data_IF_025643932265
#
_entry.id   IF_025643932265
#
_cell.length_a   1.000
_cell.length_b   1.000
_cell.length_c   1.000
_cell.angle_alpha   90.00
_cell.angle_beta   90.00
_cell.angle_gamma   90.00
#
_symmetry.space_group_name_H-M   'P 1'
#
loop_
_entity.id
_entity.type
_entity.pdbx_description
1 polymer ?
#
# COMPACT_ATOMS: atom_id res chain seq x y z
N UNK A 1 -6.45 -10.60 -13.09
CA UNK A 1 -6.81 -9.07 -13.06
C UNK A 1 -8.21 -8.67 -12.96
N UNK A 2 -8.73 -7.69 -11.48
CA UNK A 2 -10.01 -7.42 -11.29
C UNK A 2 -10.50 -6.51 -12.52
N UNK A 3 -9.49 -5.91 -13.33
CA UNK A 3 -10.09 -5.12 -14.63
C UNK A 3 -10.41 -6.23 -16.25
N UNK A 4 -9.91 -7.02 -15.85
CA UNK A 4 -10.09 -8.80 -16.69
C UNK A 4 -9.01 -8.18 -17.89
N UNK A 5 -8.29 -7.15 -17.88
CA UNK A 5 -6.82 -7.40 -18.71
C UNK A 5 -5.59 -8.58 -18.71
N UNK A 6 -5.39 -8.94 -19.85
CA UNK A 6 -4.46 -9.71 -19.76
C UNK A 6 -3.57 -9.33 -20.78
N UNK A 7 -2.33 -8.73 -20.49
CA UNK A 7 -1.16 -8.18 -20.75
C UNK A 7 0.31 -8.74 -20.21
N UNK A 8 1.17 -8.93 -21.41
CA UNK A 8 2.44 -9.61 -21.26
C UNK A 8 2.87 -8.41 -20.32
N UNK A 9 2.90 -7.19 -20.24
CA UNK A 9 3.60 -5.96 -19.75
C UNK A 9 3.17 -5.84 -18.05
N UNK A 10 2.30 -6.36 -18.15
CA UNK A 10 1.47 -7.00 -16.47
C UNK A 10 2.73 -7.87 -15.84
N UNK A 11 2.97 -8.38 -16.63
CA UNK A 11 4.30 -9.32 -16.18
C UNK A 11 5.26 -8.65 -15.90
N UNK A 12 5.67 -8.03 -16.78
CA UNK A 12 7.35 -7.22 -16.37
C UNK A 12 7.57 -5.87 -15.26
N UNK A 13 5.86 -5.82 -15.23
CA UNK A 13 5.50 -4.38 -14.03
C UNK A 13 5.79 -4.76 -12.64
N UNK A 14 5.11 -6.42 -12.60
CA UNK A 14 4.92 -7.28 -11.43
C UNK A 14 6.34 -7.22 -11.02
N UNK A 15 7.46 -7.84 -11.11
CA UNK A 15 8.19 -8.46 -11.54
C UNK A 15 9.28 -7.12 -11.08
N UNK A 16 9.34 -6.10 -12.19
CA UNK A 16 9.95 -4.90 -11.90
C UNK A 16 9.63 -4.00 -10.54
N UNK A 17 8.39 -3.88 -10.06
CA UNK A 17 8.13 -3.76 -8.86
C UNK A 17 8.33 -4.61 -7.79
N UNK A 18 8.38 -6.04 -7.73
CA UNK A 18 9.00 -6.90 -7.15
C UNK A 18 10.86 -6.51 -7.13
N UNK A 19 10.84 -6.52 -7.41
CA UNK A 19 12.93 -6.22 -7.87
C UNK A 19 12.92 -4.64 -6.83
N UNK A 20 12.17 -3.86 -6.87
CA UNK A 20 12.16 -2.37 -6.22
C UNK A 20 11.94 -2.45 -3.79
N UNK A 21 11.25 -3.99 -4.22
CA UNK A 21 11.15 -4.01 -2.99
C UNK A 21 12.42 -4.89 -2.50
N UNK A 22 12.63 -6.15 -3.27
CA UNK A 22 13.76 -7.28 -3.08
C UNK A 22 15.01 -7.12 -3.25
N UNK A 23 15.21 -5.82 -4.03
CA UNK A 23 16.85 -5.43 -4.66
C UNK A 23 17.44 -5.73 -5.54
N UNK A 24 16.93 -7.37 -6.05
CA UNK A 24 17.51 -8.55 -6.69
C UNK A 24 17.17 -7.88 -8.23
N UNK A 25 18.78 -7.82 -9.17
CA UNK A 25 18.80 -7.82 -10.13
C UNK A 25 18.31 -5.98 -10.58
N UNK A 26 18.15 -5.06 -9.60
CA UNK A 26 17.72 -3.86 -9.48
C UNK A 26 19.01 -3.17 -10.34
N UNK A 27 19.06 -2.50 -11.64
CA UNK A 27 19.66 -1.89 -11.95
C UNK A 27 21.02 -0.56 -11.59
N UNK A 28 21.96 -0.81 -11.28
CA UNK A 28 22.52 -0.05 -10.63
C UNK A 28 22.46 1.40 -10.96
N UNK A 29 22.53 1.87 -12.48
CA UNK A 29 22.04 2.93 -12.72
C UNK A 29 20.77 2.93 -13.72
N UNK A 30 20.10 4.00 -13.71
CA UNK A 30 19.58 4.00 -15.11
C UNK A 30 19.45 5.03 -15.54
N UNK A 31 19.10 5.22 -16.93
CA UNK A 31 19.26 6.58 -17.53
C UNK A 31 18.18 7.71 -17.70
N UNK A 32 18.60 9.25 -18.28
CA UNK A 32 17.01 9.97 -18.19
C UNK A 32 16.21 9.77 -18.95
N UNK A 33 16.72 8.77 -20.14
CA UNK A 33 15.67 7.89 -20.68
C UNK A 33 14.97 6.41 -20.71
N UNK A 34 15.38 6.09 -19.41
CA UNK A 34 14.64 4.70 -18.71
C UNK A 34 15.38 3.76 -18.97
N UNK A 35 16.52 3.95 -19.25
CA UNK A 35 17.28 2.76 -19.65
C UNK A 35 18.57 1.98 -18.56
N UNK A 36 18.25 0.37 -18.45
CA UNK A 36 19.48 -0.06 -17.50
C UNK A 36 20.59 0.16 -17.64
N UNK A 37 21.55 0.11 -17.03
CA UNK A 37 23.09 0.32 -17.34
C UNK A 37 23.61 -0.75 -16.62
N UNK A 38 24.50 -1.85 -16.70
CA UNK A 38 24.85 -2.61 -15.86
C UNK A 38 26.32 -2.69 -15.31
N UNK A 39 26.84 -2.03 -14.67
CA UNK A 39 27.71 -1.85 -13.82
C UNK A 39 27.90 -1.42 -12.57
N UNK A 40 29.46 -1.32 -12.17
CA UNK A 40 29.34 -0.62 -10.05
C UNK A 40 29.10 0.53 -10.00
N UNK A 41 28.05 0.48 -9.33
CA UNK A 41 27.74 2.34 -8.78
C UNK A 41 26.49 2.03 -7.90
N UNK A 42 26.24 3.65 -7.69
CA UNK A 42 24.89 3.77 -6.37
C UNK A 42 23.72 3.87 -7.82
N UNK A 43 22.65 3.19 -7.30
CA UNK A 43 21.36 3.29 -7.63
C UNK A 43 20.55 4.63 -7.97
N UNK A 44 20.47 4.75 -9.27
CA UNK A 44 20.33 6.17 -9.62
C UNK A 44 18.67 6.24 -9.81
N UNK A 45 18.01 6.67 -8.69
CA UNK A 45 16.40 7.11 -8.94
C UNK A 45 15.42 7.16 -10.01
N UNK A 46 15.09 6.41 -10.61
CA UNK A 46 13.97 6.74 -11.83
C UNK A 46 12.60 7.36 -10.74
N UNK A 47 12.54 7.44 -9.51
CA UNK A 47 11.30 8.04 -8.97
C UNK A 47 11.92 8.64 -7.35
N UNK A 48 10.67 9.11 -6.77
CA UNK A 48 11.04 9.29 -5.26
C UNK A 48 10.73 7.57 -4.34
N UNK A 49 10.81 6.26 -5.51
CA UNK A 49 11.29 5.21 -4.77
C UNK A 49 12.45 4.90 -5.09
N UNK A 50 13.19 4.49 -4.63
CA UNK A 50 14.83 4.53 -5.05
C UNK A 50 15.30 3.04 -4.75
N UNK A 51 14.46 2.01 -4.15
CA UNK A 51 14.51 0.29 -3.75
C UNK A 51 15.99 0.57 -2.57
N UNK A 52 16.45 -0.62 -1.93
CA UNK A 52 15.18 -1.59 -1.57
C UNK A 52 14.31 -1.47 -0.86
N UNK A 53 12.93 -2.07 -0.56
CA UNK A 53 12.46 -2.32 0.82
C UNK A 53 11.89 -0.93 1.00
N UNK A 54 10.90 -0.26 0.05
CA UNK A 54 10.58 1.01 -0.01
C UNK A 54 11.54 2.49 0.29
N UNK A 55 12.75 2.22 -0.01
CA UNK A 55 13.57 3.84 -0.17
C UNK A 55 13.17 4.43 -0.34
N UNK A 56 12.66 5.80 0.15
CA UNK A 56 12.77 6.86 -0.52
C UNK A 56 13.25 7.92 -0.54
N UNK A 57 13.58 8.77 -1.12
CA UNK A 57 14.30 9.96 -1.22
C UNK A 57 13.57 11.12 -0.47
N UNK A 58 12.74 11.14 -0.61
CA UNK A 58 11.49 12.34 0.07
C UNK A 58 11.50 11.91 1.68
N UNK A 59 11.95 10.32 1.96
CA UNK A 59 12.23 10.24 3.50
C UNK A 59 13.67 9.71 3.71
N UNK A 60 14.51 10.84 3.51
CA UNK A 60 16.22 10.46 3.49
C UNK A 60 16.91 9.21 3.26
N UNK A 61 16.14 8.51 2.51
CA UNK A 61 16.68 6.93 2.06
C UNK A 61 16.08 6.04 3.15
N UNK A 62 15.68 6.03 3.74
CA UNK A 62 14.66 5.19 4.86
C UNK A 62 13.43 4.67 3.98
N UNK A 63 13.35 3.43 4.55
CA UNK A 63 12.29 2.71 4.17
C UNK A 63 10.51 3.49 4.25
N UNK A 64 9.87 3.73 3.43
CA UNK A 64 8.14 4.56 3.62
C UNK A 64 7.57 3.62 3.54
N UNK A 65 6.61 3.83 4.48
CA UNK A 65 5.44 3.35 4.86
C UNK A 65 4.53 3.78 3.90
N UNK A 66 4.28 4.90 3.70
CA UNK A 66 3.35 5.51 2.27
C UNK A 66 3.87 4.76 0.76
N UNK A 67 4.86 4.54 0.20
CA UNK A 67 5.58 4.35 -0.50
C UNK A 67 5.21 2.80 -0.19
N UNK A 68 5.85 1.67 0.91
CA UNK A 68 4.87 0.62 0.80
C UNK A 68 3.50 0.48 0.28
N UNK A 69 2.47 0.90 1.40
CA UNK A 69 1.39 0.84 0.62
C UNK A 69 1.04 0.64 -0.71
N UNK A 70 1.41 1.54 -1.54
CA UNK A 70 1.01 1.57 -2.98
C UNK A 70 1.83 0.49 -3.43
N UNK A 71 3.03 -0.26 -3.04
CA UNK A 71 3.33 -1.27 -3.71
C UNK A 71 2.82 -2.25 -3.60
N UNK A 72 2.72 -2.54 -2.09
CA UNK A 72 1.86 -3.87 -1.20
C UNK A 72 0.58 -3.82 -2.58
N UNK A 73 -0.12 -2.68 -2.41
CA UNK A 73 -1.85 -2.58 -3.19
C UNK A 73 -1.33 -3.38 -4.34
N UNK A 74 -0.30 -2.85 -5.07
CA UNK A 74 0.31 -2.63 -6.75
C UNK A 74 0.38 -4.85 -6.44
N UNK A 75 1.34 -5.36 -5.64
CA UNK A 75 1.38 -6.68 -5.55
C UNK A 75 0.05 -7.82 -5.21
N UNK A 76 -0.39 -7.01 -4.24
CA UNK A 76 -1.67 -7.91 -4.47
C UNK A 76 -2.72 -8.27 -5.31
N UNK A 77 -2.76 -7.03 -6.02
CA UNK A 77 -3.40 -7.43 -7.69
C UNK A 77 -2.57 -8.44 -8.18
N UNK A 78 -1.55 -8.74 -8.41
CA UNK A 78 -0.81 -9.97 -8.80
C UNK A 78 -1.98 -11.50 -8.67
N UNK A 79 -2.18 -12.01 -9.38
CA UNK A 79 -2.77 -13.24 -9.22
C UNK A 79 -2.01 -14.75 -9.10
N UNK A 80 -2.48 -15.49 -7.87
CA UNK A 80 -1.18 -16.21 -7.22
C UNK A 80 -0.80 -16.77 -8.05
N UNK A 81 -1.23 -17.70 -9.24
CA UNK A 81 -0.74 -18.59 -10.14
C UNK A 81 0.44 -17.70 -10.75
N UNK A 82 0.36 -16.33 -11.00
CA UNK A 82 1.43 -15.50 -11.43
C UNK A 82 2.45 -14.85 -10.91
N UNK A 83 2.25 -15.37 -9.16
CA UNK A 83 2.88 -15.00 -8.30
C UNK A 83 4.52 -15.44 -8.53
N UNK A 84 5.57 -15.18 -9.29
CA UNK A 84 7.39 -15.94 -9.52
C UNK A 84 7.51 -15.99 -7.73
N UNK A 85 8.74 -16.69 -7.80
CA UNK A 85 9.39 -16.85 -6.88
C UNK A 85 9.68 -15.32 -6.05
N UNK A 86 10.06 -14.28 -6.71
CA UNK A 86 10.87 -13.11 -6.41
C UNK A 86 9.31 -12.02 -6.18
N UNK A 87 8.25 -12.29 -6.66
CA UNK A 87 7.41 -11.42 -6.27
C UNK A 87 7.00 -12.15 -5.19
N UNK A 88 7.06 -13.32 -4.27
CA UNK A 88 6.16 -14.25 -3.52
C UNK A 88 7.14 -13.51 -2.29
N UNK A 89 8.51 -13.10 -2.45
CA UNK A 89 9.83 -12.73 -1.67
C UNK A 89 9.49 -11.37 -1.20
N UNK A 90 9.37 -10.78 -2.13
CA UNK A 90 8.72 -9.45 -2.23
C UNK A 90 7.38 -8.75 -1.53
N UNK A 91 6.75 -9.98 -1.79
CA UNK A 91 5.04 -9.52 -0.81
C UNK A 91 5.48 -10.39 0.40
N UNK A 92 6.33 -11.37 0.90
CA UNK A 92 6.30 -11.71 2.21
C UNK A 92 7.83 -10.32 2.88
N UNK A 93 8.55 -9.54 2.29
CA UNK A 93 9.10 -8.94 2.57
C UNK A 93 8.05 -7.39 3.07
N UNK A 94 7.02 -7.08 2.71
CA UNK A 94 6.72 -6.23 2.60
C UNK A 94 5.15 -6.14 3.44
N UNK A 95 5.06 -7.56 4.10
CA UNK A 95 4.38 -7.99 4.98
C UNK A 95 4.72 -7.73 5.78
N UNK A 96 6.17 -8.46 5.99
CA UNK A 96 6.98 -7.96 7.83
C UNK A 96 7.10 -6.70 7.85
N UNK A 97 7.51 -5.97 6.81
CA UNK A 97 7.30 -4.72 7.49
C UNK A 97 6.38 -3.84 7.78
N UNK A 98 5.06 -3.89 6.99
CA UNK A 98 3.93 -3.65 7.77
C UNK A 98 3.17 -4.37 9.46
N UNK A 99 4.05 -5.63 9.03
CA UNK A 99 3.60 -6.39 10.69
C UNK A 99 4.52 -6.33 11.72
N UNK A 100 6.01 -5.49 11.37
CA UNK A 100 7.33 -4.76 12.44
C UNK A 100 6.41 -4.32 13.67
N UNK A 101 5.59 -3.64 13.89
CA UNK A 101 4.54 -3.36 14.37
C UNK A 101 3.34 -3.52 14.23
N UNK A 102 2.40 -3.50 15.61
CA UNK A 102 0.92 -3.77 15.11
C UNK A 102 0.66 -1.94 14.43
N UNK A 103 -0.21 -2.69 13.31
CA UNK A 103 -0.36 -1.48 12.01
C UNK A 103 -1.36 -0.34 12.26
N UNK A 104 -1.96 -0.48 13.57
CA UNK A 104 -3.36 0.37 13.89
C UNK A 104 -2.84 1.62 14.77
N UNK A 105 -1.26 1.04 14.98
CA UNK A 105 -0.77 2.23 15.96
C UNK A 105 -0.02 3.13 15.02
N UNK A 106 0.41 3.09 13.64
CA UNK A 106 1.03 3.54 12.79
C UNK A 106 1.90 4.08 13.31
N UNK A 107 3.14 3.00 13.86
CA UNK A 107 4.38 3.07 13.49
C UNK A 107 4.98 2.01 12.72
N UNK A 108 5.15 2.96 12.12
CA UNK A 108 5.71 2.12 10.87
C UNK A 108 7.28 2.93 10.94
N UNK A 109 8.59 0.90 11.02
CA UNK A 109 9.75 2.36 10.37
C UNK A 109 9.94 3.30 9.59
N UNK A 110 10.98 3.81 9.69
CA UNK A 110 10.91 5.12 8.55
C UNK A 110 11.16 6.67 9.54
N UNK A 111 11.34 7.80 8.88
CA UNK A 111 12.02 8.90 9.37
C UNK A 111 10.81 9.38 10.72
N UNK A 112 9.45 8.92 10.41
CA UNK A 112 8.49 9.76 12.11
C UNK A 112 8.70 8.50 12.83
N UNK A 113 9.37 7.30 13.02
CA UNK A 113 9.63 6.51 14.06
C UNK A 113 11.13 7.29 14.83
N UNK A 114 10.87 6.92 16.31
CA UNK A 114 9.77 6.01 17.39
C UNK A 114 8.41 6.70 17.52
N UNK A 115 8.01 7.67 17.08
CA UNK A 115 6.84 8.68 17.27
C UNK A 115 5.49 7.86 16.11
N UNK A 116 4.53 7.37 16.72
CA UNK A 116 3.54 7.08 15.80
C UNK A 116 2.83 8.79 14.67
N UNK A 117 2.87 8.20 13.58
CA UNK A 117 2.27 9.52 12.39
C UNK A 117 0.48 9.35 12.38
N UNK A 118 -0.07 10.05 13.22
CA UNK A 118 -1.57 9.91 13.42
C UNK A 118 -1.95 10.50 12.19
N UNK A 119 -1.48 10.62 11.36
CA UNK A 119 -1.84 10.85 9.86
C UNK A 119 -2.35 9.54 9.06
N UNK A 120 -2.36 8.97 9.23
CA UNK A 120 -2.41 7.25 8.99
C UNK A 120 -3.90 6.73 9.75
N UNK A 121 -4.05 7.62 10.54
CA UNK A 121 -5.18 7.20 11.32
C UNK A 121 -7.01 8.03 10.27
N UNK A 122 -6.50 8.61 9.36
CA UNK A 122 -7.40 9.76 8.73
C UNK A 122 -8.17 8.93 7.48
N UNK A 123 -9.30 8.03 7.52
CA UNK A 123 -9.37 7.43 5.85
C UNK A 123 -9.63 8.96 4.86
N UNK A 124 -9.23 8.49 3.78
CA UNK A 124 -9.59 9.59 2.40
C UNK A 124 -9.59 9.01 1.29
N UNK A 125 -10.36 9.55 0.32
CA UNK A 125 -10.70 9.35 -1.33
C UNK A 125 -10.28 10.61 -1.90
N UNK A 126 -9.78 11.12 -3.19
CA UNK A 126 -8.75 9.80 -3.57
C UNK A 126 -7.72 9.53 -2.63
N UNK A 127 -6.56 8.27 -2.43
CA UNK A 127 -6.06 8.07 -1.70
C UNK A 127 -4.80 8.68 -2.19
N UNK A 128 -4.40 9.52 -2.26
CA UNK A 128 -3.33 10.55 -2.34
C UNK A 128 -2.32 10.68 -1.19
N UNK A 129 -2.44 10.07 0.04
CA UNK A 129 -1.34 10.75 1.51
C UNK A 129 -1.45 9.38 2.16
N UNK A 130 -1.38 9.40 3.79
CA UNK A 130 -0.99 8.62 4.29
C UNK A 130 -2.97 7.83 4.56
N UNK A 131 -2.89 6.81 4.59
CA UNK A 131 -4.23 5.99 4.93
C UNK A 131 -4.15 4.67 5.22
N UNK A 132 -4.21 4.44 6.63
CA UNK A 132 -4.13 3.20 7.52
C UNK A 132 -5.26 2.01 6.48
N UNK A 133 -6.57 2.55 6.20
CA UNK A 133 -7.44 1.53 5.33
C UNK A 133 -6.43 1.13 3.66
N UNK A 134 -6.05 1.86 3.24
CA UNK A 134 -4.83 1.08 2.37
C UNK A 134 -3.99 -0.06 2.38
N UNK A 135 -3.59 0.10 3.61
CA UNK A 135 -3.04 -0.51 4.03
C UNK A 135 -3.42 -2.06 4.59
N UNK A 136 -4.16 -1.76 5.26
CA UNK A 136 -5.36 -3.05 5.38
C UNK A 136 -5.72 -3.46 3.98
N UNK A 137 -6.11 -2.47 3.51
CA UNK A 137 -7.06 -3.32 1.57
C UNK A 137 -5.76 -3.95 0.81
N UNK A 138 -4.44 -3.81 1.47
CA UNK A 138 -3.08 -4.61 1.01
C UNK A 138 -2.97 -5.97 1.00
N UNK A 139 -3.02 -5.76 2.84
CA UNK A 139 -2.70 -7.15 3.44
C UNK A 139 -3.86 -7.80 3.42
N UNK A 140 -5.40 -7.78 3.32
CA UNK A 140 -6.43 -8.67 3.49
C UNK A 140 -6.78 -8.73 1.73
N UNK A 141 -6.14 -8.68 0.99
CA UNK A 141 -5.93 -8.59 -0.65
C UNK A 141 -5.27 -9.71 -0.69
N UNK A 142 -3.91 -9.81 0.21
CA UNK A 142 -2.83 -10.63 0.01
C UNK A 142 -3.20 -11.97 1.05
N UNK A 143 -4.87 -12.04 1.96
CA UNK A 143 -5.17 -13.00 2.53
C UNK A 143 -4.87 -12.82 3.76
N UNK A 144 -4.32 -11.68 4.82
CA UNK A 144 -4.00 -12.23 5.88
C UNK A 144 -4.99 -11.03 6.94
N UNK A 145 -6.24 -11.60 6.26
CA UNK A 145 -7.67 -11.10 6.86
C UNK A 145 -8.31 -12.01 8.23
N UNK A 146 -7.53 -12.98 8.20
CA UNK A 146 -7.58 -13.87 9.81
C UNK A 146 -6.36 -13.98 10.38
N UNK A 147 -5.26 -13.06 9.69
CA UNK A 147 -4.18 -12.28 10.63
C UNK A 147 -4.19 -11.80 12.10
N UNK A 148 -3.75 -12.65 13.38
CA UNK A 148 -3.92 -11.88 14.37
C UNK A 148 -3.41 -10.45 14.70
N UNK A 149 -1.89 -10.38 13.53
CA UNK A 149 -1.50 -9.11 14.14
C UNK A 149 -2.22 -8.24 13.56
N UNK A 150 -3.42 -8.00 12.33
CA UNK A 150 -4.52 -7.44 11.48
C UNK A 150 -5.32 -7.30 12.27
N UNK A 151 -5.98 -8.15 13.59
CA UNK A 151 -7.07 -7.79 14.50
C UNK A 151 -7.31 -6.78 14.55
N UNK A 152 -6.42 -5.60 15.49
CA UNK A 152 -6.70 -4.60 15.84
C UNK A 152 -6.98 -3.17 14.68
N UNK A 153 -6.15 -3.42 13.72
CA UNK A 153 -6.30 -2.74 12.51
C UNK A 153 -7.59 -2.84 11.86
N UNK A 154 -8.42 -3.97 12.19
CA UNK A 154 -9.82 -4.52 11.29
C UNK A 154 -10.90 -3.56 12.18
N UNK A 155 -10.58 -3.75 13.62
CA UNK A 155 -11.26 -3.19 14.48
C UNK A 155 -11.01 -1.61 14.86
N UNK A 156 -10.05 -1.57 14.38
CA UNK A 156 -9.77 0.79 14.33
C UNK A 156 -11.11 0.76 13.18
N UNK A 157 -10.73 0.26 12.05
CA UNK A 157 -11.80 0.04 10.87
C UNK A 157 -12.88 0.32 11.12
N UNK A 158 -13.38 -0.88 11.82
CA UNK A 158 -14.60 -1.02 12.34
C UNK A 158 -15.37 -0.12 13.03
N UNK A 159 -14.71 0.80 14.17
CA UNK A 159 -14.59 1.56 15.05
C UNK A 159 -15.04 2.62 14.61
N UNK A 160 -14.84 3.40 13.18
CA UNK A 160 -14.78 4.46 12.52
C UNK A 160 -16.28 4.22 11.67
N UNK A 161 -17.27 3.33 11.67
CA UNK A 161 -18.49 3.08 10.81
C UNK A 161 -19.33 3.62 11.56
N UNK A 162 -20.21 4.77 11.36
CA UNK A 162 -21.09 5.25 12.03
C UNK A 162 -22.92 4.20 12.02
N UNK A 163 -23.74 4.47 12.45
CA UNK A 163 -24.83 3.89 12.15
C UNK A 163 -25.72 3.53 11.40
N UNK A 164 -25.52 4.04 10.46
CA UNK A 164 -25.77 3.87 9.03
C UNK A 164 -25.05 2.80 8.19
N UNK A 165 -23.82 2.50 8.72
CA UNK A 165 -22.88 1.24 8.14
C UNK A 165 -21.95 2.24 7.33
N UNK A 166 -21.56 3.53 7.28
CA UNK A 166 -20.75 4.37 6.70
C UNK A 166 -19.68 5.02 7.10
N UNK A 167 -18.71 5.57 6.47
CA UNK A 167 -17.40 6.18 6.92
C UNK A 167 -17.11 7.59 6.37
N UNK A 168 -16.32 8.51 6.90
CA UNK A 168 -16.58 9.67 6.88
C UNK A 168 -15.44 9.86 5.87
N UNK A 169 -14.67 10.97 5.28
CA UNK A 169 -14.28 11.50 4.11
C UNK A 169 -13.45 12.47 5.32
N UNK A 170 -12.19 11.56 5.94
CA UNK A 170 -11.34 12.72 7.25
C UNK A 170 -10.46 13.25 6.86
N UNK A 171 -9.88 12.77 5.38
CA UNK A 171 -8.79 14.33 4.92
C UNK A 171 -8.95 14.08 3.40
N UNK A 172 -8.62 15.13 2.66
CA UNK A 172 -8.73 15.59 1.12
C UNK A 172 -7.66 16.49 0.80
N UNK A 173 -6.51 16.36 1.45
CA UNK A 173 -4.69 16.90 1.50
C UNK A 173 -5.18 17.53 0.48
N UNK A 174 -5.56 18.81 0.48
CA UNK A 174 -5.91 19.94 -0.16
C UNK A 174 -6.09 20.04 -1.37
N UNK A 175 -6.39 18.37 -2.27
CA UNK A 175 -6.14 18.41 -3.51
C UNK A 175 -7.20 18.87 -4.04
N UNK A 176 -8.31 19.10 -3.51
CA UNK A 176 -9.50 19.17 -4.21
C UNK A 176 -9.56 20.18 -5.40
N UNK A 177 -8.63 21.50 -5.75
CA UNK A 177 -7.83 22.14 -6.77
C UNK A 177 -7.83 21.20 -7.85
N UNK A 178 -6.96 20.29 -7.43
CA UNK A 178 -6.25 19.67 -8.90
C UNK A 178 -6.95 18.73 -9.43
N UNK A 179 -8.24 18.28 -8.92
CA UNK A 179 -9.35 17.48 -9.15
C UNK A 179 -10.68 18.10 -10.15
N UNK A 180 -10.65 17.27 -11.08
CA UNK A 180 -11.93 17.50 -11.84
C UNK A 180 -13.29 18.03 -11.62
N UNK A 181 -13.11 17.09 -10.78
CA UNK A 181 -14.16 16.17 -9.67
C UNK A 181 -14.14 16.11 -8.25
N UNK A 182 -15.21 16.62 -7.40
CA UNK A 182 -15.57 16.65 -6.43
C UNK A 182 -15.44 15.22 -5.97
N UNK A 183 -15.17 14.62 -4.90
CA UNK A 183 -15.26 13.26 -4.39
C UNK A 183 -16.24 13.24 -3.07
N UNK A 184 -16.48 14.21 -2.40
CA UNK A 184 -17.12 14.33 -1.27
C UNK A 184 -16.67 15.63 -0.64
N UNK A 185 -17.41 15.93 0.44
CA UNK A 185 -17.04 17.01 1.41
C UNK A 185 -16.83 16.62 3.21
N UNK A 186 -15.31 17.18 3.32
CA UNK A 186 -14.90 16.68 4.35
C UNK A 186 -15.70 16.39 5.66
N UNK A 187 -15.35 15.59 6.52
CA UNK A 187 -15.72 15.11 7.70
C UNK A 187 -17.48 14.86 7.32
N UNK A 188 -18.00 14.38 6.54
CA UNK A 188 -19.15 14.24 6.22
C UNK A 188 -19.15 12.48 5.74
N UNK A 189 -19.86 11.33 5.65
CA UNK A 189 -19.79 10.11 5.29
C UNK A 189 -19.50 10.25 3.49
N UNK A 190 -19.25 9.48 3.10
CA UNK A 190 -18.59 9.25 1.74
C UNK A 190 -18.76 7.35 1.26
N UNK A 191 -19.20 7.27 0.01
CA UNK A 191 -19.24 6.46 -0.51
C UNK A 191 -17.81 5.27 -1.48
N UNK A 192 -16.97 6.10 -1.37
CA UNK A 192 -15.54 6.04 -1.81
C UNK A 192 -14.98 5.12 -0.55
N UNK A 193 -14.99 5.68 0.20
CA UNK A 193 -14.58 5.52 1.34
C UNK A 193 -15.00 4.36 2.50
N UNK A 194 -16.21 4.89 2.19
CA UNK A 194 -17.64 3.47 2.39
C UNK A 194 -17.78 2.46 1.74
N UNK A 195 -16.89 2.08 0.74
CA UNK A 195 -16.97 1.08 -0.18
C UNK A 195 -15.46 -0.06 0.28
N UNK A 196 -14.58 1.13 -0.04
CA UNK A 196 -13.56 0.52 0.72
C UNK A 196 -13.11 -0.28 2.29
N UNK A 197 -14.37 0.32 3.29
CA UNK A 197 -13.97 -0.11 4.34
C UNK A 197 -14.97 -1.34 4.29
N UNK A 198 -15.87 -1.18 3.50
CA UNK A 198 -16.93 -2.67 3.65
C UNK A 198 -16.19 -3.85 2.98
N UNK A 199 -15.52 -3.54 1.64
CA UNK A 199 -14.92 -4.23 1.14
C UNK A 199 -13.81 -5.38 2.06
N UNK A 200 -12.69 -3.88 2.71
CA UNK A 200 -12.00 -4.86 3.97
C UNK A 200 -12.19 -5.73 4.66
N UNK A 201 -13.37 -5.21 5.13
CA UNK A 201 -14.01 -6.28 6.62
C UNK A 201 -14.77 -7.01 5.97
N UNK A 202 -15.20 -7.04 4.99
CA UNK A 202 -15.94 -8.00 4.19
C UNK A 202 -15.29 -9.40 3.96
N UNK A 203 -13.62 -9.14 3.36
CA UNK A 203 -12.64 -9.97 3.01
C UNK A 203 -12.39 -10.53 4.18
N UNK A 204 -11.99 -9.89 4.82
CA UNK A 204 -11.32 -10.30 6.04
C UNK A 204 -12.02 -11.32 6.97
N UNK A 205 -13.70 -11.24 6.99
CA UNK A 205 -14.82 -12.18 7.55
C UNK A 205 -14.89 -13.31 6.25
N UNK A 206 -14.54 -13.25 5.05
CA UNK A 206 -15.20 -14.35 4.30
C UNK A 206 -13.49 -14.96 4.74
N UNK A 207 -12.14 -14.72 4.76
CA UNK A 207 -10.73 -15.43 5.01
C UNK A 207 -11.55 -16.27 6.31
N UNK A 208 -12.16 -15.66 7.37
CA UNK A 208 -12.09 -16.00 8.87
C UNK A 208 -13.12 -17.30 8.49
N UNK A 209 -13.86 -17.50 7.87
CA UNK A 209 -14.94 -18.51 7.28
C UNK A 209 -14.69 -19.73 6.90
N UNK A 210 -13.07 -19.05 5.74
CA UNK A 210 -12.59 -19.99 4.83
C UNK A 210 -12.27 -21.49 6.33
N UNK A 211 -11.75 -20.87 6.97
CA UNK A 211 -10.28 -21.72 8.13
C UNK A 211 -11.23 -22.44 8.84
#
# INVERSE_FOLDING_TARGET
ADLGCRDARLTKAFEWTARTVSGEGLPKKVTKEGSAESGSGKLVPLSYITGPMFTCRANKGNSCAWAGAKVMLALSRCPEKDRTPLIKRAIDAGVDYFFTNNPASALFLGETAPQPDQRWQSFHFPVAGFDLLQVAEALVTLGYGNDPRLTDTLSLIQSKQNEQGQWLLEKNWGYYHKWWVKFGSFNKPNKWVTLRAVRVLKRAAEQVRAT
#
